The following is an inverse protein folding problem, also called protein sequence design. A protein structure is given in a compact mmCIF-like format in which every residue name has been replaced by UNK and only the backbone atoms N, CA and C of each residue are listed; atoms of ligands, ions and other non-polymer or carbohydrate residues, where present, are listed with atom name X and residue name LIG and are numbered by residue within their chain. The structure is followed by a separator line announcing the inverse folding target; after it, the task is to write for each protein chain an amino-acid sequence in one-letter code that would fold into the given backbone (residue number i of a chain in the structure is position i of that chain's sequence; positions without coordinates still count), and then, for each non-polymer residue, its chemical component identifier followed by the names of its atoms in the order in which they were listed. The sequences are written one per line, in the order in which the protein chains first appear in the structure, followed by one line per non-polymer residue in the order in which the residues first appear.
data_IF_603396207101
#
_entry.id   IF_603396207101
#
_cell.length_a   1.000
_cell.length_b   1.000
_cell.length_c   1.000
_cell.angle_alpha   90.00
_cell.angle_beta   90.00
_cell.angle_gamma   90.00
#
_symmetry.space_group_name_H-M   'P 1'
#
loop_
_entity.id
_entity.type
_entity.pdbx_description
1 polymer ?
#
# COMPACT_ATOMS: atom_id res chain seq x y z
N UNK A 1 -15.02 4.56 -12.89
CA UNK A 1 -15.42 3.28 -12.27
C UNK A 1 -16.33 3.07 -14.02
N UNK A 2 -15.71 2.38 -15.01
CA UNK A 2 -17.30 2.52 -15.77
C UNK A 2 -18.25 0.86 -15.58
N UNK A 3 -19.25 0.54 -15.77
CA UNK A 3 -19.69 -0.54 -15.32
C UNK A 3 -21.29 -0.09 -14.78
N UNK A 4 -21.56 -0.89 -14.30
CA UNK A 4 -23.40 -1.03 -13.54
C UNK A 4 -23.42 -0.54 -12.67
N UNK A 5 -23.86 -0.51 -11.50
CA UNK A 5 -24.08 -0.06 -10.14
C UNK A 5 -23.53 -1.57 -9.90
N UNK A 6 -24.69 -2.33 -10.01
CA UNK A 6 -24.57 -4.14 -9.53
C UNK A 6 -23.47 -4.89 -10.52
N UNK A 7 -22.65 -5.84 -10.09
CA UNK A 7 -21.84 -7.02 -10.94
C UNK A 7 -21.79 -7.85 -10.13
N UNK A 8 -21.27 -9.06 -10.97
CA UNK A 8 -21.00 -10.39 -10.14
C UNK A 8 -19.43 -10.67 -9.83
N UNK A 9 -19.90 -11.53 -8.77
CA UNK A 9 -18.15 -11.60 -8.40
C UNK A 9 -17.99 -12.99 -7.80
N UNK A 10 -17.62 -13.68 -8.40
CA UNK A 10 -17.40 -15.32 -7.21
C UNK A 10 -15.86 -15.24 -6.51
N UNK A 11 -15.21 -15.84 -5.45
CA UNK A 11 -13.76 -15.97 -5.22
C UNK A 11 -14.12 -17.29 -3.90
N UNK A 12 -12.64 -17.11 -3.32
CA UNK A 12 -11.98 -18.35 -3.01
C UNK A 12 -11.38 -17.14 -1.46
N UNK A 13 -11.47 -17.81 -0.33
CA UNK A 13 -11.22 -17.36 0.81
C UNK A 13 -10.05 -18.25 1.65
N UNK A 14 -8.72 -18.29 1.90
CA UNK A 14 -8.04 -19.06 3.32
C UNK A 14 -8.10 -18.32 4.03
N UNK A 15 -9.01 -18.62 5.39
CA UNK A 15 -8.74 -18.03 6.48
C UNK A 15 -8.09 -19.25 7.76
N UNK A 16 -6.95 -18.68 8.19
CA UNK A 16 -6.77 -19.29 9.73
C UNK A 16 -5.23 -20.26 9.00
N UNK A 17 -4.64 -20.39 7.74
CA UNK A 17 -3.73 -21.33 7.09
C UNK A 17 -2.64 -20.46 7.59
N UNK A 18 -1.71 -21.02 8.63
CA UNK A 18 -0.68 -20.69 9.36
C UNK A 18 1.04 -20.61 8.57
N UNK A 19 0.50 -21.27 7.29
CA UNK A 19 1.56 -21.49 6.28
C UNK A 19 1.60 -20.11 4.94
N UNK A 20 1.76 -19.42 5.50
CA UNK A 20 1.80 -17.81 4.36
C UNK A 20 1.73 -18.28 3.05
N UNK A 21 3.37 -18.88 3.02
CA UNK A 21 3.65 -18.95 1.18
C UNK A 21 2.88 -19.62 0.56
N UNK A 22 2.49 -20.95 1.73
CA UNK A 22 1.80 -22.31 0.56
C UNK A 22 0.38 -21.57 0.45
N UNK A 23 -0.24 -20.77 1.69
CA UNK A 23 -1.99 -20.22 1.36
C UNK A 23 -1.89 -19.23 -0.02
N UNK A 24 -0.35 -18.58 0.18
CA UNK A 24 -0.70 -16.98 -1.28
C UNK A 24 -0.59 -17.92 -2.41
N UNK A 25 0.30 -18.89 -2.40
CA UNK A 25 0.92 -19.60 -3.59
C UNK A 25 -0.48 -20.39 -4.07
N UNK A 26 -1.57 -20.89 -3.41
CA UNK A 26 -2.62 -22.07 -3.53
C UNK A 26 -3.82 -20.40 -3.95
N UNK A 27 -3.76 -19.61 -3.54
CA UNK A 27 -4.97 -18.98 -3.75
C UNK A 27 -4.46 -18.23 -5.49
N UNK A 28 -3.46 -17.85 -5.61
CA UNK A 28 -3.10 -17.31 -6.89
C UNK A 28 -3.04 -18.50 -7.92
N UNK A 29 -2.91 -19.79 -7.41
CA UNK A 29 -2.93 -20.97 -8.92
C UNK A 29 -4.48 -21.24 -8.95
N UNK A 30 -5.30 -21.58 -7.87
CA UNK A 30 -6.99 -21.32 -8.06
C UNK A 30 -7.04 -20.37 -8.91
N UNK A 31 -7.34 -18.91 -8.48
CA UNK A 31 -7.66 -18.05 -9.23
C UNK A 31 -6.74 -18.25 -10.91
N UNK A 32 -5.88 -18.42 -11.03
CA UNK A 32 -5.00 -18.15 -12.55
C UNK A 32 -5.90 -19.93 -13.35
N UNK A 33 -5.89 -21.02 -12.78
CA UNK A 33 -6.66 -22.22 -12.91
C UNK A 33 -8.00 -21.95 -13.46
N UNK A 34 -9.12 -20.90 -12.63
CA UNK A 34 -10.43 -20.73 -12.76
C UNK A 34 -10.39 -19.89 -14.07
N UNK A 35 -9.36 -18.93 -14.10
CA UNK A 35 -9.18 -18.52 -15.35
C UNK A 35 -8.95 -19.26 -16.30
N UNK A 36 -7.93 -19.77 -16.30
CA UNK A 36 -7.39 -20.82 -17.79
C UNK A 36 -8.48 -21.94 -18.06
N UNK A 37 -9.35 -22.39 -16.98
CA UNK A 37 -10.46 -23.44 -17.48
C UNK A 37 -11.57 -22.16 -18.00
N UNK A 38 -12.13 -21.30 -18.11
CA UNK A 38 -13.10 -20.31 -18.17
C UNK A 38 -12.96 -19.68 -19.72
N UNK A 39 -11.68 -19.34 -20.15
CA UNK A 39 -10.99 -18.97 -21.16
C UNK A 39 -9.78 -19.75 -21.90
N UNK A 40 -10.13 -20.69 -22.73
CA UNK A 40 -9.54 -21.49 -23.10
C UNK A 40 -8.58 -21.25 -24.09
N UNK A 41 -7.26 -20.90 -24.63
CA UNK A 41 -6.57 -20.57 -25.42
C UNK A 41 -5.97 -19.03 -25.31
N UNK A 42 -6.61 -18.25 -24.10
CA UNK A 42 -6.36 -17.03 -23.94
C UNK A 42 -4.94 -17.30 -23.29
N UNK A 43 -4.24 -16.01 -23.30
CA UNK A 43 -2.97 -16.02 -22.33
C UNK A 43 -3.62 -15.21 -21.21
N UNK A 44 -3.01 -15.49 -20.64
CA UNK A 44 -3.20 -14.43 -18.94
C UNK A 44 -1.99 -13.86 -18.90
N UNK A 45 -2.45 -12.30 -18.65
CA UNK A 45 -1.22 -11.08 -17.97
C UNK A 45 -2.09 -11.55 -16.05
N UNK A 46 -0.61 -11.66 -15.57
CA UNK A 46 -1.00 -11.53 -14.27
C UNK A 46 0.52 -10.99 -13.54
N UNK A 47 -0.02 -9.88 -12.67
CA UNK A 47 0.56 -8.92 -11.90
C UNK A 47 0.47 -9.16 -10.50
N UNK A 48 2.13 -9.10 -9.79
CA UNK A 48 2.17 -8.86 -8.16
C UNK A 48 2.74 -7.94 -7.78
N UNK A 49 2.36 -7.79 -6.60
CA UNK A 49 2.59 -6.47 -5.80
C UNK A 49 2.86 -6.93 -4.30
N UNK A 50 3.99 -6.27 -3.56
CA UNK A 50 4.01 -6.61 -2.12
C UNK A 50 4.24 -5.37 -1.31
N UNK A 51 2.81 -5.37 -0.29
CA UNK A 51 3.09 -4.06 0.22
C UNK A 51 3.83 -4.37 1.41
N UNK A 52 4.17 -5.57 2.14
CA UNK A 52 5.27 -5.99 3.20
C UNK A 52 6.29 -5.62 2.91
N UNK A 53 6.93 -5.58 1.56
CA UNK A 53 8.41 -5.37 0.69
C UNK A 53 7.90 -3.71 0.83
N UNK A 54 6.94 -3.45 0.44
CA UNK A 54 7.07 -1.90 -0.19
C UNK A 54 7.53 -1.22 1.50
N UNK A 55 6.75 -1.55 2.74
CA UNK A 55 6.72 -1.06 4.27
C UNK A 55 8.54 -1.12 4.52
N UNK A 56 8.81 -2.37 4.06
CA UNK A 56 9.84 -2.39 4.61
C UNK A 56 10.90 -1.83 4.10
N UNK A 57 10.78 -1.31 2.56
CA UNK A 57 11.70 -0.49 2.29
C UNK A 57 11.50 1.13 2.56
N UNK A 58 10.07 1.48 2.81
CA UNK A 58 9.86 2.32 3.67
C UNK A 58 10.53 3.01 4.97
N UNK A 59 10.79 1.89 5.93
CA UNK A 59 11.47 1.38 7.18
C UNK A 59 12.71 1.84 6.93
N UNK A 60 13.43 1.02 5.98
CA UNK A 60 14.50 0.78 5.74
C UNK A 60 15.57 2.29 5.61
N UNK A 61 14.48 3.18 4.46
CA UNK A 61 14.94 4.63 4.08
C UNK A 61 14.87 5.46 5.71
N UNK A 62 14.05 5.08 6.76
CA UNK A 62 14.25 6.15 7.96
C UNK A 62 13.35 6.83 8.06
N UNK A 63 12.32 6.81 7.08
CA UNK A 63 11.03 8.05 7.18
C UNK A 63 10.19 7.70 8.60
N UNK A 64 10.28 9.10 8.77
CA UNK A 64 9.14 9.04 10.00
C UNK A 64 8.22 7.78 9.43
N UNK A 65 7.27 7.69 10.74
CA UNK A 65 6.32 6.67 11.27
C UNK A 65 5.47 7.53 10.09
N UNK A 66 4.96 8.88 10.40
CA UNK A 66 3.38 9.34 9.58
C UNK A 66 3.84 9.06 8.50
N UNK A 67 4.61 9.68 7.92
CA UNK A 67 5.26 9.08 6.23
C UNK A 67 5.34 8.27 5.73
N UNK A 68 5.88 7.35 6.53
CA UNK A 68 5.93 5.65 6.10
C UNK A 68 3.94 5.16 6.10
N UNK A 69 3.13 5.84 6.84
CA UNK A 69 1.80 5.14 7.12
C UNK A 69 1.20 5.97 5.70
N UNK A 70 1.26 7.28 5.54
CA UNK A 70 1.19 7.88 4.18
C UNK A 70 1.42 7.28 3.40
N UNK A 71 2.41 7.35 2.77
CA UNK A 71 2.39 6.59 1.63
C UNK A 71 2.20 4.80 1.58
N UNK A 72 2.50 4.13 2.90
CA UNK A 72 1.74 2.76 2.66
C UNK A 72 0.42 2.89 2.53
N UNK A 73 -0.57 4.15 2.73
CA UNK A 73 -2.02 3.77 2.29
C UNK A 73 -2.61 4.59 0.73
N UNK A 74 -0.79 5.41 0.24
CA UNK A 74 -1.02 5.87 -1.08
C UNK A 74 -0.77 4.54 -2.25
N UNK A 75 -0.55 3.74 -1.49
CA UNK A 75 0.07 2.67 -2.26
C UNK A 75 -1.21 1.87 -3.04
N UNK A 76 -1.30 1.22 -4.06
CA UNK A 76 -2.00 0.73 -5.32
C UNK A 76 -2.76 2.33 -5.69
N UNK A 77 -2.67 3.14 -5.02
CA UNK A 77 -3.48 4.79 -5.99
C UNK A 77 -2.25 5.70 -6.59
N UNK A 78 -1.91 5.16 -7.88
CA UNK A 78 -0.50 5.90 -8.88
C UNK A 78 -0.95 7.34 -8.37
N UNK A 79 -1.97 7.85 -8.54
CA UNK A 79 -2.03 9.53 -8.38
C UNK A 79 -2.10 10.16 -6.98
N UNK A 80 -2.17 9.25 -5.95
CA UNK A 80 -2.17 9.49 -4.42
C UNK A 80 -0.64 9.00 -3.70
N UNK A 81 0.01 8.07 -4.71
CA UNK A 81 1.59 8.08 -4.10
C UNK A 81 1.94 9.28 -5.05
N UNK A 82 2.02 9.35 -5.86
CA UNK A 82 2.32 10.67 -6.88
C UNK A 82 2.52 11.86 -6.03
N UNK A 83 1.25 12.23 -5.42
CA UNK A 83 0.75 13.59 -4.50
C UNK A 83 1.87 13.27 -3.31
N UNK A 84 1.31 12.30 -2.50
CA UNK A 84 2.48 11.88 -1.30
C UNK A 84 4.07 12.04 -1.61
N UNK A 85 4.36 11.40 -2.56
CA UNK A 85 5.82 11.96 -3.25
C UNK A 85 5.99 13.08 -3.14
N UNK A 86 5.00 14.28 -4.07
CA UNK A 86 5.22 15.02 -4.51
C UNK A 86 5.20 16.09 -3.33
N UNK A 87 4.22 16.03 -2.26
CA UNK A 87 4.50 16.89 -0.97
C UNK A 87 5.84 16.48 0.16
N UNK A 88 6.18 15.41 -0.23
CA UNK A 88 7.82 14.56 0.54
C UNK A 88 8.62 15.97 0.09
N UNK A 89 8.92 15.66 -1.15
CA UNK A 89 9.90 16.76 -1.51
C UNK A 89 9.61 18.43 -1.83
N UNK A 90 8.65 18.95 -1.90
CA UNK A 90 8.32 20.05 -1.33
C UNK A 90 6.90 20.42 -0.94
N UNK A 91 7.36 20.30 0.51
CA UNK A 91 6.24 20.22 1.73
C UNK A 91 5.42 21.99 1.46
N UNK A 92 4.23 22.09 0.54
CA UNK A 92 3.49 23.15 0.63
C UNK A 92 3.46 24.17 2.02
N UNK A 93 4.06 25.48 2.21
CA UNK A 93 4.09 25.78 3.06
C UNK A 93 2.03 25.80 3.41
N UNK A 94 1.86 25.69 4.82
CA UNK A 94 0.23 25.95 4.86
C UNK A 94 0.01 27.35 4.63
N UNK A 95 -1.17 27.10 3.71
CA UNK A 95 -1.62 28.71 3.71
C UNK A 95 -1.62 29.09 4.85
N UNK A 96 -0.94 30.33 5.37
CA UNK A 96 -1.24 31.68 5.93
C UNK A 96 -1.79 30.86 7.84
N UNK A 97 -0.43 30.43 8.20
CA UNK A 97 -0.73 30.86 9.85
C UNK A 97 0.14 31.98 9.91
N UNK A 98 -0.53 32.66 10.90
CA UNK A 98 0.01 33.81 11.51
C UNK A 98 1.39 34.24 12.24
N UNK A 99 2.31 35.23 12.16
CA UNK A 99 3.56 34.66 12.43
C UNK A 99 4.18 34.23 13.71
N UNK A 100 3.05 34.55 14.43
CA UNK A 100 3.22 34.42 16.48
C UNK A 100 2.83 32.20 16.06
N UNK A 101 1.76 31.88 15.43
CA UNK A 101 1.46 30.67 15.37
C UNK A 101 2.58 29.49 14.62
N UNK A 102 3.07 30.30 13.53
CA UNK A 102 3.72 29.71 12.73
C UNK A 102 5.36 29.97 13.70
N UNK A 103 5.60 30.73 14.39
CA UNK A 103 6.67 30.41 15.37
C UNK A 103 6.75 29.70 16.60
N UNK A 104 5.65 29.54 17.27
CA UNK A 104 5.13 28.39 17.91
C UNK A 104 5.01 27.35 17.62
N UNK A 105 4.47 27.01 16.53
CA UNK A 105 4.58 25.74 15.37
C UNK A 105 5.77 25.04 15.27
N UNK A 106 6.69 26.38 14.88
CA UNK A 106 8.48 25.45 14.95
C UNK A 106 8.74 25.23 16.05
N UNK A 107 8.58 25.74 17.18
CA UNK A 107 9.14 26.22 18.51
C UNK A 107 9.00 24.69 19.23
N UNK A 108 7.61 23.93 18.75
CA UNK A 108 7.18 22.25 18.70
C UNK A 108 6.52 22.75 20.21
N UNK A 109 5.89 23.71 21.06
CA UNK A 109 5.43 24.15 22.63
C UNK A 109 3.80 23.73 22.44
N UNK A 110 3.40 23.02 22.62
CA UNK A 110 2.13 22.67 22.03
C UNK A 110 0.75 23.90 23.14
N UNK A 111 1.37 23.82 24.25
CA UNK A 111 0.03 24.59 25.76
C UNK A 111 0.76 26.12 25.09
N UNK A 112 1.72 26.39 24.76
CA UNK A 112 1.12 28.19 23.90
C UNK A 112 0.31 28.21 22.61
N UNK A 113 1.01 27.02 22.01
CA UNK A 113 0.27 26.66 20.50
C UNK A 113 -1.79 26.55 20.54
N UNK A 114 -1.65 25.91 21.79
CA UNK A 114 -2.57 25.68 22.11
C UNK A 114 -3.93 27.64 22.53
N UNK A 115 -3.30 27.43 23.32
CA UNK A 115 -3.65 29.27 23.73
C UNK A 115 -3.77 30.64 22.54
N UNK A 116 -2.78 30.23 21.89
CA UNK A 116 -2.89 31.27 20.63
C UNK A 116 -4.06 30.91 19.36
N UNK A 117 -4.11 29.66 19.25
CA UNK A 117 -5.41 28.70 18.76
C UNK A 117 -6.90 29.43 19.65
N UNK A 118 -6.82 28.38 20.72
CA UNK A 118 -8.26 29.62 21.68
C UNK A 118 -8.39 31.05 21.03
N UNK A 119 -7.35 31.85 21.63
CA UNK A 119 -7.83 33.15 21.65
C UNK A 119 -8.24 33.76 19.94
N UNK A 120 -7.54 32.94 19.08
CA UNK A 120 -7.76 33.00 17.65
C UNK A 120 -9.41 32.43 17.57
N UNK A 121 -9.81 31.27 17.66
CA UNK A 121 -10.65 31.42 17.74
C UNK A 121 -12.12 31.91 18.24
N UNK A 122 -11.60 32.36 19.55
CA UNK A 122 -12.78 33.48 20.29
C UNK A 122 -12.84 34.80 19.55
N UNK A 123 -11.94 35.36 18.75
CA UNK A 123 -11.59 36.37 18.34
C UNK A 123 -12.45 36.20 16.92
N UNK A 124 -12.53 35.30 16.22
CA UNK A 124 -13.54 34.50 15.39
C UNK A 124 -14.77 34.56 15.83
N UNK A 125 -15.29 34.40 16.92
CA UNK A 125 -16.44 34.30 17.11
C UNK A 125 -17.42 32.42 17.03
N UNK A 126 -16.24 31.74 17.12
CA UNK A 126 -16.21 30.39 17.14
C UNK A 126 -16.63 29.71 18.62
N UNK A 127 -17.27 29.03 18.76
CA UNK A 127 -17.40 28.45 20.43
C UNK A 127 -16.10 27.03 20.36
N UNK A 128 -15.66 27.07 21.73
CA UNK A 128 -15.00 26.31 21.88
C UNK A 128 -15.41 24.78 22.06
N UNK A 129 -16.91 24.51 22.34
CA UNK A 129 -17.34 23.20 22.24
C UNK A 129 -18.00 22.51 20.90
N UNK A 130 -17.82 22.67 20.07
CA UNK A 130 -18.29 22.06 18.99
C UNK A 130 -17.21 22.15 17.93
N UNK A 131 -16.23 20.71 17.95
CA UNK A 131 -15.32 20.43 16.75
C UNK A 131 -14.33 19.95 17.83
N UNK A 132 -13.17 20.26 17.56
CA UNK A 132 -12.11 20.03 17.76
C UNK A 132 -11.31 21.04 19.16
N UNK A 133 -11.17 20.94 19.88
CA UNK A 133 -10.77 21.47 20.81
C UNK A 133 -9.37 22.21 20.37
N UNK A 134 -8.86 23.22 21.19
CA UNK A 134 -7.64 23.76 20.90
C UNK A 134 -6.35 23.04 20.61
N UNK A 135 -6.20 22.20 21.87
CA UNK A 135 -5.38 21.24 22.30
C UNK A 135 -4.98 20.06 21.08
N UNK A 136 -6.51 19.72 20.95
CA UNK A 136 -6.36 18.82 19.68
C UNK A 136 -5.85 19.23 18.59
N UNK A 137 -5.85 20.61 18.09
CA UNK A 137 -5.45 21.20 16.48
C UNK A 137 -4.28 21.67 17.11
N UNK A 138 -3.83 22.12 18.26
CA UNK A 138 -2.18 22.27 18.34
C UNK A 138 -1.25 21.18 18.19
N UNK A 139 -1.73 20.21 18.76
CA UNK A 139 -1.08 18.56 18.80
C UNK A 139 -1.00 18.23 17.40
N UNK A 140 -2.37 17.91 16.53
CA UNK A 140 -2.25 17.78 15.06
C UNK A 140 -1.50 18.84 13.96
N UNK A 141 -1.16 19.87 14.66
CA UNK A 141 -0.72 20.95 13.75
C UNK A 141 0.86 20.52 14.08
N UNK A 142 1.42 20.19 15.42
CA UNK A 142 3.08 19.94 15.83
C UNK A 142 3.28 19.11 15.01
N UNK A 143 2.28 17.54 15.21
CA UNK A 143 2.41 16.42 14.54
C UNK A 143 2.59 16.54 12.77
N UNK A 144 2.03 17.38 12.47
CA UNK A 144 2.25 17.77 10.63
C UNK A 144 3.08 18.54 10.47
N UNK A 145 3.36 19.14 11.34
CA UNK A 145 4.42 20.04 10.84
C UNK A 145 6.37 19.22 11.55
N UNK A 146 6.29 18.76 12.53
CA UNK A 146 7.37 17.14 12.37
C UNK A 146 7.52 16.77 11.05
N UNK A 147 6.61 16.23 10.88
CA UNK A 147 6.33 15.20 9.69
C UNK A 147 6.51 16.12 8.07
N UNK A 148 6.66 17.41 8.46
CA UNK A 148 7.06 18.28 7.33
C UNK A 148 8.87 18.77 7.23
N UNK A 149 8.75 18.62 8.36
CA UNK A 149 10.12 18.95 8.49
C UNK A 149 10.96 18.33 7.85
N UNK A 150 10.95 16.93 8.17
CA UNK A 150 12.04 15.87 7.57
C UNK A 150 11.62 15.99 6.08
N UNK A 151 12.86 15.91 5.12
CA UNK A 151 12.64 15.78 4.36
C UNK A 151 13.49 14.70 3.72
N UNK A 152 13.01 13.54 2.73
CA UNK A 152 14.32 12.52 2.58
C UNK A 152 15.47 13.28 2.19
N UNK A 153 16.41 12.54 2.14
CA UNK A 153 17.74 13.05 1.41
C UNK A 153 17.23 12.31 -0.06
N UNK A 154 18.03 12.83 -0.83
CA UNK A 154 18.32 12.76 -2.40
C UNK A 154 18.45 11.70 -2.34
N UNK A 155 19.01 10.33 -2.02
CA UNK A 155 19.65 9.24 -1.94
C UNK A 155 18.50 8.39 -1.66
N UNK A 156 17.60 8.88 -0.49
CA UNK A 156 16.39 7.87 0.08
C UNK A 156 15.64 8.31 -0.56
N UNK A 157 15.02 9.47 -1.47
CA UNK A 157 14.28 9.49 -2.53
C UNK A 157 14.45 8.70 -3.78
N UNK A 158 15.64 8.97 -4.34
CA UNK A 158 16.02 7.62 -5.46
C UNK A 158 16.40 6.75 -5.12
N UNK A 159 16.83 6.40 -3.49
CA UNK A 159 16.44 4.91 -3.63
C UNK A 159 14.68 4.39 -3.76
N UNK A 160 13.61 5.37 -3.37
CA UNK A 160 12.53 5.02 -3.02
C UNK A 160 12.15 4.68 -5.11
N UNK A 161 12.51 5.68 -5.83
CA UNK A 161 11.73 5.78 -7.29
C UNK A 161 12.73 4.55 -7.66
N UNK A 162 13.81 4.15 -7.64
CA UNK A 162 14.40 3.35 -7.96
C UNK A 162 13.68 1.47 -7.20
N UNK A 163 13.56 1.72 -6.17
CA UNK A 163 12.22 0.40 -5.92
C UNK A 163 11.17 0.37 -6.82
N UNK A 164 10.81 1.80 -6.91
CA UNK A 164 8.88 1.71 -7.57
C UNK A 164 9.27 1.31 -8.97
N UNK A 165 10.16 1.99 -9.78
CA UNK A 165 10.62 1.15 -10.79
C UNK A 165 11.08 -0.43 -11.38
N UNK A 166 11.37 -1.11 -9.98
CA UNK A 166 11.37 -2.38 -10.22
C UNK A 166 10.48 -3.38 -10.69
N UNK A 167 10.53 -3.92 -12.21
CA UNK A 167 9.85 -4.54 -12.95
C UNK A 167 10.49 -6.25 -13.07
N UNK A 168 10.16 -7.46 -12.73
CA UNK A 168 10.65 -8.28 -13.10
C UNK A 168 9.72 -9.68 -13.15
N UNK A 169 10.45 -10.71 -14.34
CA UNK A 169 9.85 -11.53 -13.91
C UNK A 169 9.32 -12.63 -11.89
N UNK A 170 8.37 -12.89 -11.79
CA UNK A 170 8.48 -13.61 -10.21
C UNK A 170 9.93 -14.40 -9.94
N UNK A 171 10.31 -15.34 -10.97
CA UNK A 171 11.12 -16.34 -10.85
C UNK A 171 12.62 -15.93 -10.64
N UNK A 172 12.40 -13.81 -10.75
CA UNK A 172 13.97 -13.04 -10.92
C UNK A 172 13.63 -12.43 -9.80
N UNK A 173 12.82 -12.12 -9.46
CA UNK A 173 12.07 -10.56 -8.76
C UNK A 173 12.51 -10.66 -6.89
N UNK A 174 13.16 -11.59 -6.52
CA UNK A 174 13.61 -12.43 -5.53
C UNK A 174 15.43 -11.96 -5.50
N UNK A 175 16.11 -11.94 -6.31
CA UNK A 175 17.10 -11.70 -6.79
C UNK A 175 17.50 -10.50 -6.92
N UNK A 176 16.50 -9.65 -7.80
CA UNK A 176 16.43 -8.05 -8.01
C UNK A 176 16.28 -7.42 -6.95
N UNK A 177 15.41 -7.81 -5.65
CA UNK A 177 15.16 -6.96 -4.62
C UNK A 177 15.91 -7.37 -3.84
N UNK A 178 17.18 -8.31 -3.76
CA UNK A 178 18.15 -8.19 -3.19
C UNK A 178 19.42 -7.45 -3.64
N UNK A 179 19.24 -7.59 -4.75
CA UNK A 179 20.67 -6.54 -5.51
C UNK A 179 19.96 -5.21 -4.84
N UNK A 180 18.90 -4.79 -5.88
CA UNK A 180 18.13 -2.95 -5.10
C UNK A 180 18.60 -2.61 -3.56
N UNK A 181 18.73 -3.90 -2.52
CA UNK A 181 18.92 -3.68 -1.06
C UNK A 181 20.35 -3.32 -0.89
N UNK A 182 21.18 -4.25 -1.43
CA UNK A 182 22.47 -4.23 -1.06
C UNK A 182 23.08 -2.79 -1.77
N UNK A 183 22.56 -2.04 -3.13
CA UNK A 183 22.92 -1.33 -3.74
C UNK A 183 22.31 -0.07 -3.09
N UNK A 184 21.68 0.56 -2.71
CA UNK A 184 21.03 0.73 -1.68
C UNK A 184 20.80 0.76 0.15
N UNK A 185 22.15 0.04 0.25
CA UNK A 185 22.44 -0.76 1.83
C UNK A 185 21.21 -0.18 2.46
N UNK A 186 20.16 -1.29 2.06
CA UNK A 186 19.02 -0.98 3.11
C UNK A 186 18.94 -2.83 3.40
N UNK A 187 18.36 -2.79 4.54
CA UNK A 187 17.78 -4.10 5.10
C UNK A 187 16.37 -4.24 5.20
N UNK A 188 15.97 -5.20 4.15
CA UNK A 188 14.58 -5.54 4.13
C UNK A 188 14.05 -6.43 5.27
N UNK A 189 15.22 -7.69 5.62
CA UNK A 189 14.70 -8.47 6.58
C UNK A 189 14.17 -9.34 6.36
N UNK A 190 12.85 -9.42 7.54
CA UNK A 190 11.86 -10.87 6.98
C UNK A 190 10.79 -10.36 6.03
N UNK A 191 11.22 -9.39 5.62
CA UNK A 191 10.11 -9.23 4.16
C UNK A 191 10.29 -10.06 3.07
N UNK A 192 11.74 -9.47 2.67
CA UNK A 192 12.75 -10.06 1.27
C UNK A 192 12.26 -11.31 1.95
N UNK A 193 12.56 -12.10 3.27
CA UNK A 193 12.71 -13.33 3.47
C UNK A 193 11.30 -14.24 3.16
N UNK A 194 10.59 -13.91 3.42
CA UNK A 194 8.58 -14.20 3.28
C UNK A 194 8.66 -13.95 1.32
N UNK A 195 9.03 -12.70 0.75
CA UNK A 195 8.56 -12.36 -0.21
C UNK A 195 9.25 -13.99 -1.33
N UNK A 196 10.53 -14.20 -0.69
CA UNK A 196 11.53 -15.33 -1.08
C UNK A 196 10.62 -16.12 -1.33
N UNK A 197 9.59 -16.70 -0.03
CA UNK A 197 9.21 -18.02 0.28
C UNK A 197 8.22 -18.00 -0.78
N UNK A 198 7.27 -17.22 -0.36
CA UNK A 198 6.12 -16.87 -1.58
C UNK A 198 6.28 -17.66 -2.83
N UNK A 199 7.56 -16.68 -3.50
CA UNK A 199 8.17 -16.81 -4.96
C UNK A 199 8.34 -18.43 -5.32
N UNK A 200 9.02 -19.16 -4.47
CA UNK A 200 9.74 -20.46 -4.46
C UNK A 200 8.68 -21.22 -4.38
N UNK A 201 7.65 -20.75 -3.26
CA UNK A 201 5.75 -21.64 -3.21
C UNK A 201 5.24 -21.49 -4.73
N UNK A 202 4.88 -20.28 -5.07
CA UNK A 202 4.63 -19.95 -6.60
C UNK A 202 5.16 -20.87 -7.58
N UNK A 203 6.61 -20.77 -8.07
CA UNK A 203 7.36 -21.58 -8.49
C UNK A 203 7.31 -23.09 -8.65
N UNK A 204 7.04 -23.58 -7.31
CA UNK A 204 6.71 -24.88 -7.11
C UNK A 204 5.38 -25.86 -7.75
N UNK A 205 4.33 -24.77 -8.15
CA UNK A 205 3.48 -24.83 -9.05
C UNK A 205 3.21 -24.22 -9.93
N UNK A 206 4.31 -24.51 -10.94
CA UNK A 206 4.99 -24.26 -12.02
C UNK A 206 4.38 -22.74 -12.69
N UNK A 207 4.20 -21.56 -12.07
CA UNK A 207 3.59 -20.29 -12.07
C UNK A 207 4.50 -19.42 -12.44
N UNK A 208 6.08 -19.85 -12.20
CA UNK A 208 7.28 -18.27 -11.94
C UNK A 208 7.63 -17.82 -13.34
N UNK A 209 7.20 -18.45 -14.45
CA UNK A 209 7.09 -17.69 -16.00
C UNK A 209 6.01 -17.29 -16.21
N UNK A 210 4.81 -17.59 -15.25
CA UNK A 210 3.40 -16.84 -15.87
C UNK A 210 3.24 -15.50 -15.53
N UNK A 211 4.03 -15.02 -14.30
CA UNK A 211 3.99 -13.96 -13.25
C UNK A 211 4.73 -12.99 -13.56
N UNK A 212 4.69 -11.91 -13.83
CA UNK A 212 5.38 -10.57 -12.97
C UNK A 212 5.03 -9.84 -12.16
N UNK A 213 6.18 -9.23 -11.54
CA UNK A 213 6.33 -8.75 -10.29
C UNK A 213 6.58 -7.40 -10.51
N UNK A 214 5.92 -6.69 -10.16
CA UNK A 214 5.46 -4.58 -9.95
C UNK A 214 5.48 -4.21 -8.71
N UNK A 215 7.37 -3.29 -8.56
CA UNK A 215 7.19 -3.44 -6.73
C UNK A 215 6.35 -1.99 -6.52
N UNK A 216 5.65 -0.87 -7.82
CA UNK A 216 4.85 -0.27 -7.24
C UNK A 216 3.22 -0.72 -7.65
N UNK A 217 3.04 -1.97 -8.02
CA UNK A 217 1.53 -2.37 -7.78
C UNK A 217 1.37 -2.65 -6.54
N UNK A 218 0.33 -1.82 -5.87
CA UNK A 218 -0.60 -2.06 -4.74
C UNK A 218 -2.19 -2.13 -5.17
N UNK A 219 -2.69 -2.15 -4.13
CA UNK A 219 -3.91 -1.95 -4.11
C UNK A 219 -4.81 -1.21 -3.35
N UNK A 220 -5.97 -0.06 -3.92
CA UNK A 220 -6.28 0.83 -3.16
C UNK A 220 -6.80 0.33 -1.51
N UNK A 221 -6.74 -1.06 -1.36
CA UNK A 221 -7.99 -1.24 -0.17
C UNK A 221 -7.22 -1.19 1.14
N UNK A 222 -7.37 -0.34 1.95
CA UNK A 222 -6.48 -0.35 3.03
C UNK A 222 -6.40 -1.82 3.99
N UNK A 223 -7.34 -3.17 3.92
CA UNK A 223 -7.21 -3.67 4.38
C UNK A 223 -5.78 -5.20 3.93
N UNK A 224 -5.03 -5.02 2.95
CA UNK A 224 -3.92 -5.49 2.45
C UNK A 224 -2.82 -5.19 3.16
N UNK A 225 -2.29 -6.63 3.72
CA UNK A 225 -1.03 -6.32 4.73
C UNK A 225 0.43 -6.93 4.44
N UNK A 226 0.57 -7.09 2.52
CA UNK A 226 1.15 -8.54 1.87
C UNK A 226 1.06 -8.81 0.52
N UNK A 227 1.65 -9.69 0.17
CA UNK A 227 1.03 -9.72 -1.24
C UNK A 227 -0.39 -9.59 -1.77
N UNK A 228 -0.39 -8.80 -2.80
CA UNK A 228 -1.68 -8.13 -3.67
C UNK A 228 -1.12 -8.51 -5.64
N UNK A 229 -2.39 -9.33 -5.78
CA UNK A 229 -1.81 -9.34 -7.22
C UNK A 229 -3.21 -9.66 -8.40
N UNK A 230 -2.99 -9.22 -9.50
CA UNK A 230 -4.37 -9.01 -10.43
C UNK A 230 -4.05 -9.85 -11.99
N UNK A 231 -5.03 -10.57 -12.36
CA UNK A 231 -5.16 -11.60 -13.43
C UNK A 231 -5.69 -11.15 -14.54
N UNK A 232 -5.39 -10.67 -16.28
CA UNK A 232 -6.15 -9.67 -16.98
C UNK A 232 -5.70 -10.19 -17.94
N UNK A 233 -6.03 -9.82 -18.69
CA UNK A 233 -5.93 -10.15 -20.59
C UNK A 233 -5.00 -9.01 -20.94
N UNK A 234 -3.65 -9.28 -21.20
CA UNK A 234 -2.77 -8.69 -22.26
C UNK A 234 -3.23 -7.45 -23.07
N UNK A 235 -2.79 -6.15 -22.40
CA UNK A 235 -3.72 -4.60 -22.79
C UNK A 235 -4.99 -4.97 -22.83
N UNK A 236 -5.17 -5.55 -21.81
CA UNK A 236 -6.48 -4.57 -20.98
C UNK A 236 -6.55 -4.22 -19.89
N UNK A 237 -6.73 -3.32 -19.37
CA UNK A 237 -6.59 -2.87 -18.00
C UNK A 237 -8.05 -2.89 -17.37
N UNK A 238 -8.89 -3.79 -17.62
CA UNK A 238 -9.72 -4.48 -16.51
C UNK A 238 -9.30 -5.78 -15.79
N UNK A 239 -9.07 -5.51 -14.92
CA UNK A 239 -8.62 -7.55 -14.23
C UNK A 239 -9.78 -8.18 -13.96
N UNK A 240 -9.42 -9.28 -14.62
CA UNK A 240 -10.40 -10.38 -14.56
C UNK A 240 -10.71 -11.16 -13.43
N UNK A 241 -9.48 -11.29 -12.64
CA UNK A 241 -9.55 -11.56 -11.28
C UNK A 241 -8.72 -10.84 -10.21
N UNK A 242 -8.53 -10.67 -8.89
CA UNK A 242 -7.37 -9.39 -8.45
C UNK A 242 -7.79 -10.65 -6.51
N UNK A 243 -6.50 -10.45 -6.19
CA UNK A 243 -6.76 -10.63 -4.53
C UNK A 243 -5.85 -9.87 -3.71
N UNK A 244 -5.13 -11.15 -2.93
CA UNK A 244 -4.03 -10.80 -2.37
C UNK A 244 -4.28 -11.01 -0.40
N UNK A 245 -3.10 -10.60 0.34
CA UNK A 245 -3.28 -11.10 1.72
C UNK A 245 -3.84 -9.95 2.92
N UNK A 246 -4.60 -10.35 3.55
CA UNK A 246 -5.15 -9.09 4.62
C UNK A 246 -5.71 -9.55 6.16
N UNK A 247 -4.12 -10.16 6.55
CA UNK A 247 -3.95 -10.67 8.00
C UNK A 247 -5.17 -10.14 8.86
N UNK A 248 -4.94 -8.43 9.00
CA UNK A 248 -5.54 -7.32 9.95
C UNK A 248 -7.29 -7.43 9.67
N UNK A 249 -7.86 -7.88 8.26
CA UNK A 249 -9.09 -7.93 8.29
C UNK A 249 -10.13 -8.30 9.63
N UNK A 250 -9.94 -9.55 9.75
CA UNK A 250 -10.73 -10.10 10.85
C UNK A 250 -10.60 -9.64 12.03
N UNK A 251 -9.21 -8.79 12.88
CA UNK A 251 -9.36 -8.67 13.74
C UNK A 251 -10.53 -7.12 13.40
N UNK A 252 -10.24 -6.23 12.74
CA UNK A 252 -11.03 -4.82 12.50
C UNK A 252 -12.59 -5.45 12.75
N UNK A 253 -12.92 -6.98 12.20
CA UNK A 253 -14.40 -6.90 12.08
C UNK A 253 -14.20 -7.85 13.63
N UNK A 254 -13.69 -7.45 14.84
CA UNK A 254 -13.95 -8.20 16.06
C UNK A 254 -13.48 -9.54 16.40
N UNK A 255 -12.57 -10.29 15.77
CA UNK A 255 -11.63 -11.21 15.89
C UNK A 255 -10.70 -10.99 17.50
N UNK A 256 -10.79 -11.82 18.09
CA UNK A 256 -10.09 -11.77 19.56
C UNK A 256 -8.43 -12.37 19.03
N UNK A 257 -8.01 -12.69 18.34
CA UNK A 257 -6.59 -12.59 17.65
C UNK A 257 -6.57 -12.22 16.47
N UNK A 258 -4.94 -12.54 15.80
CA UNK A 258 -5.35 -11.63 14.54
C UNK A 258 -5.43 -13.37 14.35
N UNK A 259 -5.82 -13.51 12.81
CA UNK A 259 -6.28 -14.52 11.73
C UNK A 259 -5.51 -14.51 10.22
N UNK A 260 -4.60 -14.99 9.74
CA UNK A 260 -3.93 -14.74 8.73
C UNK A 260 -4.99 -14.98 7.45
N UNK A 261 -5.51 -14.27 6.71
CA UNK A 261 -6.31 -14.39 5.41
C UNK A 261 -5.98 -14.04 4.08
N UNK A 262 -5.79 -14.77 3.13
CA UNK A 262 -5.69 -14.15 1.21
C UNK A 262 -6.97 -14.91 0.41
N UNK A 263 -6.92 -14.54 -0.38
CA UNK A 263 -7.40 -15.13 -1.06
C UNK A 263 -8.10 -13.65 -2.74
N UNK A 264 -9.08 -14.55 -3.32
CA UNK A 264 -9.18 -13.54 -4.54
C UNK A 264 -11.01 -13.51 -5.24
N UNK A 265 -11.05 -12.58 -5.82
CA UNK A 265 -12.06 -12.32 -6.88
C UNK A 265 -12.26 -12.32 -8.02
N UNK A 266 -13.30 -12.95 -8.44
CA UNK A 266 -13.19 -13.00 -10.18
C UNK A 266 -14.46 -12.35 -10.14
N UNK A 267 -14.13 -11.32 -11.58
CA UNK A 267 -15.44 -10.82 -12.11
C UNK A 267 -16.18 -11.67 -13.13
N UNK A 268 -17.44 -11.85 -12.73
CA UNK A 268 -17.95 -12.75 -13.90
C UNK A 268 -18.22 -12.40 -15.02
N UNK A 269 -18.81 -11.03 -14.86
CA UNK A 269 -19.38 -10.33 -16.51
C UNK A 269 -18.21 -9.96 -17.00
N UNK A 270 -16.91 -9.28 -16.38
CA UNK A 270 -15.71 -9.36 -17.72
C UNK A 270 -15.46 -10.62 -18.10
N UNK A 271 -15.35 -11.88 -17.07
CA UNK A 271 -15.00 -13.20 -17.62
C UNK A 271 -16.03 -13.34 -18.91
N UNK A 272 -17.56 -13.47 -18.36
CA UNK A 272 -18.20 -13.68 -19.93
C UNK A 272 -18.08 -13.03 -20.82
N UNK A 273 -17.70 -11.49 -20.72
CA UNK A 273 -17.69 -10.92 -22.09
C UNK A 273 -16.24 -11.20 -22.99
N UNK A 274 -14.99 -11.99 -22.16
CA UNK A 274 -14.22 -12.07 -22.64
C UNK A 274 -13.98 -13.79 -23.27
N UNK A 275 -14.58 -14.74 -23.06
CA UNK A 275 -15.43 -15.72 -23.49
C UNK A 275 -15.31 -15.75 -25.08
N UNK A 276 -14.97 -16.67 -25.74
CA UNK A 276 -14.92 -16.60 -27.31
C UNK A 276 -16.93 -16.92 -27.65
#
# INVERSE_FOLDING_TARGET
REGGAEFFQAGIEDLGEADIAAADARSMADAHALLTRLLPGKALAVTIGDQSVFEAVLAALGLPRGWQKRLARAFGSPGALEAALSDLTNPTRATALDEPAASLLLAGEPEPLATHIAERMEAAGHSLGAGRSPQEIAKRLIEKSELRSVRLSDEALSALKAFLDIRAPLGEAHAVLEAFASEAKLSLGSALTKFGARADAIASRGLAGTFEYDAAFGRPLDYYTGLVFEIGLPGDTRPLAGGGRYDRLLTLLGATAPIPGVGFSAWIDRIAEARP
#
